data_IF_721483903474
#
_entry.id   IF_721483903474
#
_cell.length_a   1.000
_cell.length_b   1.000
_cell.length_c   1.000
_cell.angle_alpha   90.00
_cell.angle_beta   90.00
_cell.angle_gamma   90.00
#
_symmetry.space_group_name_H-M   'P 1'
#
loop_
_entity.id
_entity.type
_entity.pdbx_description
1 polymer ?
#
# COMPACT_ATOMS: atom_id res chain seq x y z
N UNK A 1 -15.68 -6.45 -0.20
CA UNK A 1 -14.95 -5.45 0.61
C UNK A 1 -13.65 -5.27 0.74
N UNK A 2 -13.07 -4.34 0.33
CA UNK A 2 -11.62 -4.17 -0.17
C UNK A 2 -11.02 -4.15 1.42
N UNK A 3 -10.08 -5.10 1.50
CA UNK A 3 -9.06 -5.12 3.40
C UNK A 3 -8.07 -4.41 2.45
N UNK A 4 -7.08 -4.32 3.58
CA UNK A 4 -5.57 -3.97 3.59
C UNK A 4 -4.75 -5.26 2.65
N UNK A 5 -5.46 -6.23 3.42
CA UNK A 5 -5.27 -7.39 3.00
C UNK A 5 -5.50 -7.71 1.40
N UNK A 6 -6.10 -7.57 0.74
CA UNK A 6 -6.63 -7.73 -0.64
C UNK A 6 -5.82 -6.82 -1.49
N UNK A 7 -5.71 -5.43 -1.24
CA UNK A 7 -4.87 -3.92 -1.63
C UNK A 7 -3.31 -4.78 -1.22
N UNK A 8 -2.99 -5.23 0.00
CA UNK A 8 -1.69 -5.76 -0.53
C UNK A 8 -1.20 -6.42 -1.55
N UNK A 9 -2.35 -7.70 -1.61
CA UNK A 9 -2.02 -8.69 -2.54
C UNK A 9 -1.73 -8.40 -3.77
N UNK A 10 -3.09 -7.16 -3.98
CA UNK A 10 -3.03 -6.57 -5.45
C UNK A 10 -1.74 -5.67 -5.80
N UNK A 11 -0.65 -5.07 -4.69
CA UNK A 11 0.33 -3.99 -5.15
C UNK A 11 1.57 -5.39 -5.25
N UNK A 12 1.33 -6.58 -4.33
CA UNK A 12 2.60 -7.11 -4.30
C UNK A 12 3.37 -6.65 -3.00
N UNK A 13 2.88 -6.20 -2.22
CA UNK A 13 3.94 -5.30 -0.59
C UNK A 13 2.84 -6.23 0.37
N UNK A 14 3.42 -6.14 1.57
CA UNK A 14 2.95 -7.00 2.99
C UNK A 14 1.52 -5.33 3.01
N UNK A 15 0.86 -5.99 3.93
CA UNK A 15 -0.20 -5.41 4.51
C UNK A 15 0.40 -3.73 5.40
N UNK A 16 1.67 -4.22 6.25
CA UNK A 16 2.15 -3.34 6.98
C UNK A 16 2.54 -1.98 6.06
N UNK A 17 2.60 -2.58 4.65
CA UNK A 17 3.92 -1.23 3.98
C UNK A 17 1.80 -0.35 3.21
N UNK A 18 1.10 -1.19 2.86
CA UNK A 18 -0.22 -0.12 2.67
C UNK A 18 -0.67 0.43 3.79
N UNK A 19 -0.83 0.11 5.12
CA UNK A 19 -1.01 1.00 6.23
C UNK A 19 -0.34 2.14 6.28
N UNK A 20 1.08 1.63 5.98
CA UNK A 20 1.98 2.92 6.26
C UNK A 20 1.33 4.08 5.14
N UNK A 21 1.35 3.79 4.01
CA UNK A 21 0.99 4.60 2.89
C UNK A 21 -0.27 4.92 3.14
N UNK A 22 -1.11 4.46 3.83
CA UNK A 22 -2.30 4.96 4.03
C UNK A 22 -2.34 6.41 4.97
N UNK A 23 -1.58 5.84 6.05
CA UNK A 23 -1.36 7.09 7.15
C UNK A 23 0.00 7.93 6.85
N UNK A 24 -0.06 8.06 5.78
CA UNK A 24 1.32 9.08 5.53
C UNK A 24 2.46 8.61 5.73
N UNK A 25 2.64 7.39 6.44
CA UNK A 25 3.88 7.17 6.51
C UNK A 25 4.75 6.06 5.76
N UNK A 26 5.37 7.39 4.75
CA UNK A 26 5.46 6.80 3.48
C UNK A 26 7.47 6.85 3.16
N UNK A 27 7.95 6.80 4.51
CA UNK A 27 9.39 7.31 4.11
C UNK A 27 10.28 5.74 4.20
N UNK A 28 9.57 4.37 4.40
CA UNK A 28 10.29 3.67 4.01
C UNK A 28 9.25 2.59 2.66
N UNK A 29 8.96 3.57 2.01
CA UNK A 29 8.20 3.07 1.17
C UNK A 29 8.95 3.98 -0.57
N UNK A 30 8.92 2.99 -1.04
CA UNK A 30 9.61 3.76 -2.62
C UNK A 30 8.20 4.19 -3.64
N UNK A 31 8.55 5.47 -3.98
CA UNK A 31 7.49 6.08 -4.99
C UNK A 31 6.59 5.19 -5.58
N UNK A 32 7.39 3.94 -6.02
CA UNK A 32 6.69 3.28 -7.22
C UNK A 32 5.73 2.23 -6.15
N UNK A 33 6.21 1.77 -5.40
CA UNK A 33 4.97 0.89 -4.64
C UNK A 33 4.08 2.28 -4.02
N UNK A 34 4.64 3.41 -3.29
CA UNK A 34 3.58 3.81 -3.03
C UNK A 34 2.31 4.35 -4.18
N UNK A 35 2.77 4.54 -5.22
CA UNK A 35 1.54 5.05 -6.47
C UNK A 35 1.27 3.89 -6.86
N UNK A 36 1.60 2.44 -6.88
CA UNK A 36 0.42 1.08 -7.07
C UNK A 36 -0.21 1.24 -5.97
N UNK A 37 -0.21 1.42 -5.05
CA UNK A 37 -1.15 1.41 -3.62
C UNK A 37 -2.39 2.31 -3.78
N UNK A 38 -1.84 3.76 -4.28
CA UNK A 38 -2.71 4.62 -4.09
C UNK A 38 -3.96 4.12 -5.53
N UNK A 39 -3.22 3.96 -6.50
CA UNK A 39 -3.94 3.25 -7.93
C UNK A 39 -4.86 2.57 -7.72
N UNK A 40 -4.87 1.22 -6.78
CA UNK A 40 -5.53 0.00 -6.37
C UNK A 40 -6.72 1.10 -5.30
N UNK A 41 -6.10 2.09 -4.46
CA UNK A 41 -7.41 2.28 -3.53
C UNK A 41 -8.30 3.53 -3.97
#
# INVERSE_FOLDING_TARGET
MVTLKDVAKAAGVSAMTVSRVIHGNTSGVSEETRAKIQEII
#
